data_IF_303531610963
#
_entry.id   IF_303531610963
#
_cell.length_a   1.000
_cell.length_b   1.000
_cell.length_c   1.000
_cell.angle_alpha   90.00
_cell.angle_beta   90.00
_cell.angle_gamma   90.00
#
_symmetry.space_group_name_H-M   'P 1'
#
loop_
_entity.id
_entity.type
_entity.pdbx_description
1 polymer ?
#
# COMPACT_ATOMS: atom_id res chain seq x y z
N UNK A 1 18.07 2.98 24.40
CA UNK A 1 17.91 1.56 24.66
C UNK A 1 16.54 1.11 24.04
N UNK A 2 17.38 0.47 22.95
CA UNK A 2 16.10 -0.24 22.40
C UNK A 2 15.99 -2.05 22.16
N UNK A 3 16.78 -2.69 23.27
CA UNK A 3 16.97 -3.79 23.89
C UNK A 3 15.62 -4.54 24.58
N UNK A 4 15.13 -3.48 24.89
CA UNK A 4 13.65 -4.01 25.37
C UNK A 4 12.61 -3.80 25.00
N UNK A 5 12.56 -3.93 23.73
CA UNK A 5 11.15 -3.39 23.22
C UNK A 5 11.00 -4.68 21.73
N UNK A 6 12.16 -5.72 21.52
CA UNK A 6 12.17 -6.57 20.94
C UNK A 6 10.69 -7.23 20.63
N UNK A 7 10.29 -7.48 21.91
CA UNK A 7 8.56 -8.58 21.92
C UNK A 7 7.95 -7.75 21.70
N UNK A 8 8.13 -6.36 21.35
CA UNK A 8 6.47 -5.54 21.10
C UNK A 8 6.21 -5.78 19.72
N UNK A 9 7.27 -5.76 19.05
CA UNK A 9 6.68 -6.17 17.10
C UNK A 9 6.41 -7.51 16.57
N UNK A 10 6.09 -7.83 15.40
CA UNK A 10 6.34 -8.85 14.87
C UNK A 10 7.64 -9.48 14.12
N UNK A 11 7.70 -10.72 14.27
CA UNK A 11 9.08 -11.24 14.09
C UNK A 11 9.79 -10.73 12.61
N UNK A 12 8.21 -10.94 11.83
CA UNK A 12 8.60 -10.48 9.65
C UNK A 12 9.23 -8.77 9.61
N UNK A 13 8.53 -8.16 10.98
CA UNK A 13 8.44 -6.16 10.63
C UNK A 13 10.03 -5.96 11.03
N UNK A 14 10.33 -7.17 12.37
CA UNK A 14 11.57 -6.76 13.08
C UNK A 14 12.95 -7.56 11.67
N UNK A 15 12.60 -8.77 11.04
CA UNK A 15 13.29 -9.38 9.92
C UNK A 15 13.39 -7.88 8.80
N UNK A 16 12.51 -7.71 8.40
CA UNK A 16 12.65 -6.56 7.22
C UNK A 16 13.40 -5.55 8.15
N UNK A 17 13.62 -5.04 9.58
CA UNK A 17 14.41 -3.68 9.10
C UNK A 17 16.02 -4.45 9.65
N UNK A 18 15.92 -5.47 10.30
CA UNK A 18 17.13 -5.92 10.32
C UNK A 18 17.95 -6.12 8.81
N UNK A 19 16.67 -6.40 7.88
CA UNK A 19 17.95 -6.37 6.86
C UNK A 19 17.81 -4.75 5.85
N UNK A 20 16.77 -3.99 6.07
CA UNK A 20 17.35 -3.09 5.71
C UNK A 20 18.35 -2.42 6.44
N UNK A 21 19.05 -2.40 7.78
CA UNK A 21 19.76 -1.98 8.21
C UNK A 21 21.42 -2.71 7.94
N UNK A 22 21.79 -3.90 7.58
CA UNK A 22 22.54 -4.60 6.98
C UNK A 22 22.72 -3.83 5.47
N UNK A 23 21.87 -3.33 4.91
CA UNK A 23 21.93 -3.02 3.34
C UNK A 23 22.53 -1.59 3.49
N UNK A 24 21.87 -0.69 4.83
CA UNK A 24 22.60 0.59 4.71
C UNK A 24 23.76 0.46 5.14
N UNK A 25 24.48 -0.84 5.97
CA UNK A 25 25.26 -0.29 6.59
C UNK A 25 26.34 -0.49 5.32
N UNK A 26 26.31 -1.66 4.62
CA UNK A 26 27.34 -2.47 3.57
C UNK A 26 27.57 -0.68 2.33
N UNK A 27 26.44 0.19 2.32
CA UNK A 27 26.40 0.84 1.17
C UNK A 27 27.37 2.22 2.21
N UNK A 28 27.09 2.28 3.65
CA UNK A 28 28.23 2.87 4.47
C UNK A 28 29.10 3.14 4.20
N UNK A 29 29.89 1.42 4.19
CA UNK A 29 31.19 1.32 4.07
C UNK A 29 31.70 1.33 2.95
N UNK A 30 31.04 1.58 2.00
CA UNK A 30 31.47 1.29 0.53
C UNK A 30 31.67 3.24 0.34
N UNK A 31 33.20 3.21 -0.05
CA UNK A 31 33.98 4.61 -0.33
C UNK A 31 33.33 4.65 -1.50
N UNK A 32 33.01 4.28 -2.19
CA UNK A 32 32.37 4.61 -3.90
C UNK A 32 31.02 4.54 -4.02
N UNK A 33 30.06 4.54 -2.91
CA UNK A 33 28.86 5.10 -2.98
C UNK A 33 28.56 6.06 -3.59
N UNK A 34 27.70 5.79 -4.26
CA UNK A 34 26.93 7.31 -5.08
C UNK A 34 26.08 7.95 -4.24
N UNK A 35 25.80 9.16 -4.09
CA UNK A 35 24.69 9.89 -3.25
C UNK A 35 23.36 9.46 -3.53
N UNK A 36 22.93 8.72 -4.72
CA UNK A 36 21.92 8.31 -4.83
C UNK A 36 21.37 6.95 -4.44
N UNK A 37 22.72 6.23 -4.44
CA UNK A 37 22.85 4.92 -3.38
C UNK A 37 21.96 4.79 -2.24
N UNK A 38 23.62 5.94 -1.32
CA UNK A 38 22.72 6.52 -0.19
C UNK A 38 21.77 7.05 0.16
N UNK A 39 21.35 7.75 -0.40
CA UNK A 39 19.74 8.38 -0.50
C UNK A 39 18.72 6.89 -0.33
N UNK A 40 18.84 5.93 -1.30
CA UNK A 40 18.04 5.10 -1.53
C UNK A 40 17.72 4.04 -0.16
N UNK A 41 19.76 4.42 0.30
CA UNK A 41 19.25 3.21 1.75
C UNK A 41 18.82 4.01 2.71
N UNK A 42 18.73 5.24 2.67
CA UNK A 42 18.14 5.87 3.65
C UNK A 42 16.80 6.12 3.63
N UNK A 43 16.06 5.89 2.57
CA UNK A 43 14.97 5.92 2.49
C UNK A 43 14.18 4.67 2.66
N UNK A 44 15.00 3.57 2.44
CA UNK A 44 14.80 1.93 2.67
C UNK A 44 14.66 1.67 4.19
N UNK A 45 15.67 2.70 4.78
CA UNK A 45 15.77 2.04 6.18
C UNK A 45 15.04 3.11 7.13
N UNK A 46 14.68 3.96 6.50
CA UNK A 46 13.61 4.92 7.31
C UNK A 46 11.82 3.95 6.90
N UNK A 47 12.02 3.57 5.93
CA UNK A 47 10.47 2.69 5.29
C UNK A 47 10.61 1.85 6.35
N UNK A 48 11.37 0.77 6.60
CA UNK A 48 11.59 -0.60 7.58
C UNK A 48 11.37 -0.06 8.75
N UNK A 49 11.44 1.19 9.31
CA UNK A 49 11.17 1.86 10.43
C UNK A 49 9.96 1.94 10.70
N UNK A 50 9.26 2.53 10.07
CA UNK A 50 7.95 3.39 10.06
C UNK A 50 7.06 2.04 10.15
N UNK A 51 7.49 0.73 8.81
CA UNK A 51 6.89 -0.42 9.06
C UNK A 51 6.81 -1.48 10.39
N UNK A 52 7.04 -1.10 11.38
CA UNK A 52 7.55 -1.72 12.57
C UNK A 52 6.02 -2.30 12.97
N UNK A 53 5.31 -3.44 12.77
CA UNK A 53 4.17 -3.96 13.40
C UNK A 53 4.60 -4.12 14.74
N UNK A 54 3.51 -3.68 15.64
CA UNK A 54 3.13 -4.15 16.77
C UNK A 54 2.60 -5.41 17.19
N UNK A 55 2.92 -6.30 17.80
CA UNK A 55 1.79 -7.48 18.08
C UNK A 55 0.54 -7.26 18.35
N UNK A 56 -0.55 -7.91 17.99
CA UNK A 56 -1.53 -7.58 18.76
C UNK A 56 -1.69 -8.24 20.10
N UNK A 57 -2.64 -7.67 21.15
CA UNK A 57 -2.66 -8.09 22.34
C UNK A 57 -3.42 -9.80 22.69
N UNK A 58 -3.53 -10.20 21.43
CA UNK A 58 -4.57 -11.72 21.52
C UNK A 58 -3.47 -12.10 21.66
N UNK A 59 -2.29 -12.36 21.17
CA UNK A 59 -0.92 -13.30 21.10
C UNK A 59 -0.21 -13.59 22.45
N UNK A 60 -1.19 -13.11 23.61
CA UNK A 60 -0.91 -13.54 24.90
C UNK A 60 -1.30 -14.76 25.07
N UNK A 61 -0.46 -15.98 24.94
CA UNK A 61 -1.19 -17.59 25.00
C UNK A 61 -2.12 -17.82 26.04
N UNK A 62 -2.80 -18.54 25.80
CA UNK A 62 -4.12 -18.73 26.58
C UNK A 62 -3.86 -20.46 26.23
N UNK A 63 -3.48 -21.39 26.90
CA UNK A 63 -2.97 -23.15 26.95
C UNK A 63 -4.21 -23.23 27.76
N UNK A 64 -4.89 -24.01 27.91
CA UNK A 64 -5.66 -24.58 28.13
C UNK A 64 -6.90 -25.48 27.54
N UNK A 65 -6.73 -26.53 27.51
CA UNK A 65 -7.82 -27.98 27.28
C UNK A 65 -9.19 -27.76 27.94
N UNK A 66 -10.03 -27.93 27.29
CA UNK A 66 -11.24 -29.14 27.59
C UNK A 66 -12.29 -28.70 27.29
N UNK A 67 -13.74 -29.59 26.41
CA UNK A 67 -14.69 -30.04 26.63
C UNK A 67 -16.02 -29.17 25.94
N UNK A 68 -15.56 -29.71 25.07
CA UNK A 68 -17.31 -30.03 24.23
C UNK A 68 -18.66 -28.92 24.40
N UNK A 69 -19.26 -29.26 23.27
CA UNK A 69 -20.89 -29.72 22.78
C UNK A 69 -21.32 -28.44 21.94
N UNK A 70 -21.56 -28.24 20.73
CA UNK A 70 -23.04 -28.37 20.37
C UNK A 70 -23.90 -27.16 20.15
N UNK A 71 -23.81 -26.81 18.62
CA UNK A 71 -24.64 -26.12 18.05
C UNK A 71 -24.15 -25.00 17.53
N UNK A 72 -24.66 -24.55 16.08
CA UNK A 72 -25.90 -23.75 15.21
C UNK A 72 -25.41 -22.40 14.70
N UNK A 73 -24.63 -22.81 13.18
CA UNK A 73 -24.98 -21.75 12.54
C UNK A 73 -24.34 -20.46 12.30
N UNK A 74 -23.47 -20.05 11.59
CA UNK A 74 -22.75 -18.74 11.09
C UNK A 74 -21.32 -18.93 10.77
N UNK A 75 -21.36 -19.17 9.18
CA UNK A 75 -20.56 -19.75 8.33
C UNK A 75 -19.21 -18.35 8.71
N UNK A 76 -17.97 -18.17 9.51
CA UNK A 76 -17.66 -16.83 9.56
C UNK A 76 -16.13 -17.90 9.61
N UNK A 77 -15.81 -18.67 8.12
CA UNK A 77 -14.05 -19.49 8.26
C UNK A 77 -13.08 -18.49 8.00
N UNK A 78 -12.72 -17.60 8.86
CA UNK A 78 -11.21 -17.30 8.99
C UNK A 78 -10.00 -18.10 8.98
N UNK A 79 -9.77 -18.67 7.65
CA UNK A 79 -8.93 -19.62 7.70
C UNK A 79 -7.52 -18.50 6.87
N UNK A 80 -6.35 -18.35 7.27
CA UNK A 80 -5.43 -17.80 6.98
C UNK A 80 -4.84 -18.86 5.88
N UNK A 81 -5.03 -18.94 4.51
CA UNK A 81 -4.52 -19.04 3.18
C UNK A 81 -4.73 -18.02 2.24
N UNK A 82 -3.88 -17.89 1.83
CA UNK A 82 -3.94 -16.87 0.72
C UNK A 82 -4.83 -17.21 -0.56
N UNK A 83 -6.11 -17.99 -0.17
CA UNK A 83 -6.76 -18.12 -1.29
C UNK A 83 -7.58 -16.57 -1.70
N UNK A 84 -7.30 -16.09 -2.72
CA UNK A 84 -7.86 -14.84 -3.51
C UNK A 84 -9.19 -15.21 -3.56
N UNK A 85 -9.82 -14.13 -3.06
CA UNK A 85 -11.05 -13.48 -2.81
C UNK A 85 -11.49 -14.06 -4.20
N UNK A 86 -12.36 -15.56 -4.36
CA UNK A 86 -13.29 -16.00 -5.44
C UNK A 86 -13.96 -14.70 -6.21
N UNK A 87 -13.54 -13.65 -6.69
CA UNK A 87 -14.00 -12.27 -7.13
C UNK A 87 -15.55 -12.86 -7.72
N UNK A 88 -15.36 -14.00 -8.92
CA UNK A 88 -16.63 -14.44 -9.81
C UNK A 88 -17.73 -14.81 -9.56
N UNK A 89 -18.14 -14.92 -7.89
CA UNK A 89 -19.23 -14.91 -7.85
C UNK A 89 -19.74 -13.95 -6.01
N UNK A 90 -18.92 -12.98 -6.17
CA UNK A 90 -19.51 -12.34 -4.71
C UNK A 90 -20.73 -11.86 -5.36
N UNK A 91 -21.73 -11.59 -4.17
CA UNK A 91 -23.09 -11.23 -4.26
C UNK A 91 -22.79 -9.04 -4.58
N UNK A 92 -23.96 -8.86 -4.80
CA UNK A 92 -24.11 -7.46 -4.77
C UNK A 92 -23.88 -6.68 -3.37
N UNK A 93 -23.00 -6.25 -2.86
CA UNK A 93 -22.90 -5.92 -2.04
C UNK A 93 -21.50 -4.93 -1.06
N UNK A 94 -21.48 -4.51 0.23
CA UNK A 94 -19.65 -3.63 -0.02
C UNK A 94 -19.05 -4.48 1.24
N UNK A 95 -17.71 -5.11 0.84
CA UNK A 95 -16.90 -6.07 1.21
C UNK A 95 -15.79 -4.92 2.17
N UNK A 96 -15.41 -5.29 2.73
CA UNK A 96 -13.53 -5.08 3.15
C UNK A 96 -12.30 -6.03 2.65
N UNK A 97 -11.29 -5.17 2.06
CA UNK A 97 -10.63 -6.32 1.38
C UNK A 97 -9.10 -5.39 2.05
N UNK A 98 -8.03 -6.23 2.01
CA UNK A 98 -6.47 -5.82 2.02
C UNK A 98 -6.26 -5.40 0.96
N UNK A 99 -5.46 -4.08 0.42
CA UNK A 99 -4.81 -3.50 -0.57
C UNK A 99 -3.32 -2.98 -0.11
N UNK A 100 -2.51 -3.43 -1.00
CA UNK A 100 -0.78 -2.76 -0.91
C UNK A 100 -0.48 -2.79 -2.30
N UNK A 101 0.09 -1.42 -2.49
CA UNK A 101 0.79 -0.92 -3.26
C UNK A 101 2.09 -1.27 -3.37
N UNK A 102 2.35 -1.82 -4.27
CA UNK A 102 3.36 -2.86 -5.15
C UNK A 102 4.15 -2.44 -6.40
N UNK A 103 5.75 -2.37 -6.29
CA UNK A 103 6.58 -1.53 -7.28
C UNK A 103 6.07 -2.46 -8.42
N UNK A 104 6.66 -2.55 -9.62
CA UNK A 104 6.11 -3.04 -10.75
C UNK A 104 7.12 -4.70 -11.01
N UNK A 105 8.12 -5.25 -9.95
CA UNK A 105 7.83 -6.36 -9.38
C UNK A 105 6.63 -7.43 -8.82
N UNK A 106 5.84 -6.51 -8.26
CA UNK A 106 4.80 -7.20 -8.07
C UNK A 106 4.96 -7.87 -6.47
N UNK A 107 6.11 -7.24 -5.88
CA UNK A 107 6.87 -8.12 -4.75
C UNK A 107 7.07 -7.05 -3.72
N UNK A 108 7.87 -5.77 -4.18
CA UNK A 108 8.68 -5.02 -3.30
C UNK A 108 7.16 -3.59 -2.98
N UNK A 109 7.11 -3.30 -2.22
CA UNK A 109 6.04 -2.01 -1.49
C UNK A 109 6.98 -1.20 -1.75
N UNK A 110 5.71 -0.18 -2.60
CA UNK A 110 5.43 1.23 -3.00
C UNK A 110 5.85 1.89 -2.26
N UNK A 111 6.66 2.85 -2.61
CA UNK A 111 6.73 4.45 -1.85
C UNK A 111 5.31 4.71 -1.23
N UNK A 112 4.56 4.67 -2.50
CA UNK A 112 3.05 5.11 -2.52
C UNK A 112 2.16 4.06 -1.55
N UNK A 113 2.99 2.93 -0.94
CA UNK A 113 1.84 2.12 -0.11
C UNK A 113 1.80 3.01 1.22
N UNK A 114 2.72 3.64 1.86
CA UNK A 114 2.81 4.56 3.09
C UNK A 114 1.34 5.63 2.78
N UNK A 115 1.25 5.79 1.60
CA UNK A 115 0.03 7.02 1.37
C UNK A 115 -1.03 6.42 1.13
N UNK A 116 -1.58 4.82 1.15
CA UNK A 116 -2.55 4.51 1.27
C UNK A 116 -3.25 3.49 2.56
N UNK A 117 -4.89 3.89 2.92
CA UNK A 117 -5.60 2.99 3.52
C UNK A 117 -5.52 1.80 3.03
N UNK A 118 -4.94 0.82 4.04
CA UNK A 118 -4.81 -1.07 3.61
C UNK A 118 -5.84 -2.02 3.43
N UNK A 119 -7.00 -1.53 4.59
CA UNK A 119 -9.02 -1.95 4.59
C UNK A 119 -9.08 -0.82 3.49
N UNK A 120 -9.12 -1.80 2.17
CA UNK A 120 -9.96 -1.12 1.06
C UNK A 120 -11.66 -1.69 0.64
N UNK A 121 -12.12 -0.72 0.13
CA UNK A 121 -13.86 -0.60 0.26
C UNK A 121 -13.43 -1.54 -1.36
N UNK A 122 -14.18 -2.69 -1.51
CA UNK A 122 -14.52 -3.42 -2.99
C UNK A 122 -16.17 -3.50 -2.81
N UNK A 123 -16.48 -2.84 -3.47
CA UNK A 123 -18.09 -2.14 -3.83
C UNK A 123 -18.20 -3.27 -5.18
N UNK A 124 -19.44 -4.41 -5.00
CA UNK A 124 -20.28 -5.24 -6.04
C UNK A 124 -21.02 -4.75 -6.56
N UNK A 125 -21.47 -4.35 -7.71
CA UNK A 125 -22.86 -3.72 -8.33
C UNK A 125 -23.24 -4.19 -9.45
N UNK A 126 -24.17 -4.87 -9.79
CA UNK A 126 -24.89 -5.56 -10.99
C UNK A 126 -23.45 -6.68 -11.76
N UNK A 127 -22.86 -7.22 -11.17
CA UNK A 127 -21.89 -7.89 -11.94
C UNK A 127 -20.40 -7.23 -12.04
N UNK A 128 -20.44 -5.39 -11.70
CA UNK A 128 -19.18 -4.71 -11.59
C UNK A 128 -18.64 -4.58 -10.05
N UNK A 129 -17.23 -4.91 -10.60
CA UNK A 129 -16.50 -4.54 -8.82
C UNK A 129 -16.08 -3.29 -8.79
N UNK A 130 -15.69 -2.22 -7.98
CA UNK A 130 -15.45 -1.09 -7.49
C UNK A 130 -14.14 -0.47 -6.36
N UNK A 131 -13.23 -0.35 -6.54
CA UNK A 131 -12.51 0.13 -5.43
C UNK A 131 -12.52 1.41 -4.98
N UNK A 132 -12.75 1.33 -4.00
CA UNK A 132 -12.40 2.59 -3.35
C UNK A 132 -11.10 2.81 -2.30
N UNK A 133 -10.07 3.79 -2.47
CA UNK A 133 -9.05 4.09 -1.64
C UNK A 133 -9.22 5.05 -0.64
N UNK A 134 -8.76 5.23 0.63
CA UNK A 134 -8.72 6.68 1.32
C UNK A 134 -7.09 6.38 0.83
N UNK A 135 -6.55 8.25 0.66
CA UNK A 135 -5.31 8.67 1.28
C UNK A 135 -5.00 9.54 2.21
N UNK A 136 -3.75 8.82 2.30
CA UNK A 136 -3.39 9.77 3.74
C UNK A 136 -2.01 10.59 3.26
N UNK A 137 -1.50 11.62 3.96
CA UNK A 137 -0.47 12.41 3.89
C UNK A 137 0.74 11.25 4.27
N UNK A 138 1.83 11.61 3.49
CA UNK A 138 2.96 10.60 3.51
C UNK A 138 4.27 11.51 3.44
N UNK A 139 5.16 10.96 4.73
CA UNK A 139 6.64 11.83 5.47
C UNK A 139 7.29 10.99 4.31
N UNK A 140 7.94 12.26 3.89
CA UNK A 140 9.15 12.22 2.84
C UNK A 140 10.37 12.70 3.30
N UNK A 141 11.30 12.05 4.12
CA UNK A 141 12.38 12.81 5.32
C UNK A 141 11.56 13.58 6.23
N UNK A 142 12.03 14.77 6.27
CA UNK A 142 11.12 15.35 7.20
C UNK A 142 9.84 16.44 6.67
N UNK A 143 9.42 16.14 5.11
CA UNK A 143 8.36 16.83 4.78
C UNK A 143 7.16 15.82 4.56
N UNK A 144 6.19 16.47 4.67
CA UNK A 144 4.66 15.94 4.23
C UNK A 144 4.52 16.39 2.79
N UNK A 145 4.35 14.87 2.46
CA UNK A 145 3.21 14.98 0.87
C UNK A 145 2.56 14.15 0.93
N UNK A 146 1.65 14.71 -0.43
CA UNK A 146 0.40 14.51 -0.94
C UNK A 146 0.93 13.17 -2.26
N UNK A 147 -0.34 12.55 -2.13
CA UNK A 147 -0.27 11.79 -3.84
C UNK A 147 -1.43 12.88 -4.63
N UNK A 148 -1.00 13.53 -5.56
CA UNK A 148 -1.77 14.81 -6.21
C UNK A 148 -2.90 13.73 -7.43
N UNK A 149 -2.29 12.71 -7.84
CA UNK A 149 -3.18 12.18 -9.07
C UNK A 149 -2.77 10.37 -8.83
N UNK A 150 -3.88 10.18 -9.13
CA UNK A 150 -4.17 8.37 -9.40
C UNK A 150 -4.49 8.00 -11.09
N UNK A 151 -3.73 7.30 -11.42
CA UNK A 151 -4.62 7.00 -12.88
C UNK A 151 -4.45 5.44 -13.02
N UNK A 152 -5.81 5.05 -13.83
CA UNK A 152 -5.51 3.65 -13.75
C UNK A 152 -5.85 2.94 -15.13
N UNK A 153 -4.56 1.70 -15.51
CA UNK A 153 -4.49 1.50 -16.90
C UNK A 153 -5.74 0.84 -17.57
N UNK A 154 -6.33 0.75 -18.34
CA UNK A 154 -7.88 0.34 -18.78
C UNK A 154 -7.41 -1.64 -19.42
N UNK A 155 -8.41 -1.86 -20.07
CA UNK A 155 -8.17 -3.58 -19.97
C UNK A 155 -7.49 -3.18 -21.02
N UNK A 156 -6.94 -4.72 -21.51
CA UNK A 156 -5.68 -4.56 -22.60
C UNK A 156 -4.42 -4.37 -22.67
N UNK A 157 -4.15 -3.29 -21.08
CA UNK A 157 -2.49 -3.10 -21.05
C UNK A 157 -2.03 -4.37 -21.09
N UNK A 158 -0.08 -4.17 -21.49
CA UNK A 158 0.14 -5.08 -21.94
C UNK A 158 1.67 -4.58 -20.17
N UNK A 159 2.81 -5.63 -20.39
CA UNK A 159 3.82 -5.46 -19.55
C UNK A 159 4.74 -5.15 -20.65
N UNK A 160 5.82 -4.20 -20.07
CA UNK A 160 7.41 -4.17 -21.45
C UNK A 160 8.66 -4.87 -20.03
N UNK A 161 9.38 -5.50 -21.19
CA UNK A 161 10.47 -5.72 -20.83
C UNK A 161 10.89 -5.70 -19.25
N UNK A 162 10.36 -4.29 -18.27
CA UNK A 162 10.58 -4.50 -17.04
C UNK A 162 9.56 -4.63 -16.05
N UNK A 163 8.02 -4.74 -16.51
CA UNK A 163 6.93 -5.36 -16.20
C UNK A 163 6.53 -3.61 -15.38
N UNK A 164 7.20 -2.69 -16.67
CA UNK A 164 5.74 -1.75 -16.83
C UNK A 164 4.53 -1.74 -17.27
N UNK A 165 3.43 -1.47 -16.83
CA UNK A 165 2.29 -1.31 -17.49
C UNK A 165 2.31 -0.09 -18.67
N UNK A 166 1.79 -1.00 -19.80
CA UNK A 166 1.77 0.00 -20.75
C UNK A 166 0.36 -0.17 -21.80
N UNK A 167 -0.24 1.04 -21.74
CA UNK A 167 -1.53 1.26 -22.42
C UNK A 167 -2.32 2.82 -22.00
N UNK A 168 -3.72 2.68 -22.17
CA UNK A 168 -4.42 3.58 -22.14
C UNK A 168 -4.73 3.63 -20.34
N UNK A 169 -4.30 5.53 -19.97
CA UNK A 169 -4.58 5.60 -18.50
C UNK A 169 -6.06 5.94 -18.59
N UNK A 170 -6.97 5.61 -17.35
CA UNK A 170 -7.92 6.66 -17.32
C UNK A 170 -7.66 7.28 -15.61
N UNK A 171 -8.54 8.13 -15.92
CA UNK A 171 -8.45 8.80 -14.22
C UNK A 171 -9.53 7.83 -13.45
N UNK A 172 -9.37 7.96 -12.34
CA UNK A 172 -10.26 7.72 -10.98
C UNK A 172 -11.34 9.03 -10.76
N UNK A 173 -12.54 8.33 -10.02
CA UNK A 173 -13.14 9.21 -9.65
C UNK A 173 -12.59 9.92 -8.10
N UNK A 174 -12.54 11.37 -7.91
CA UNK A 174 -12.19 11.62 -6.56
C UNK A 174 -13.71 12.11 -6.26
N UNK A 175 -13.65 11.34 -4.84
CA UNK A 175 -14.73 11.58 -4.00
C UNK A 175 -14.59 12.52 -2.99
N UNK A 176 -13.34 13.18 -2.60
CA UNK A 176 -13.09 13.78 -1.63
C UNK A 176 -11.55 14.14 -1.83
N UNK A 177 -11.35 15.39 -0.84
CA UNK A 177 -9.97 15.89 -0.81
C UNK A 177 -9.39 15.83 0.80
N UNK A 178 -8.33 15.97 0.81
CA UNK A 178 -7.66 16.30 2.06
C UNK A 178 -7.99 17.48 2.22
N UNK A 179 -8.01 17.48 4.02
CA UNK A 179 -8.63 18.54 4.44
C UNK A 179 -7.78 19.03 5.87
N UNK A 180 -7.46 20.17 6.07
CA UNK A 180 -6.73 20.83 7.00
C UNK A 180 -8.16 19.92 8.24
N UNK A 181 -7.36 20.39 9.52
CA UNK A 181 -8.57 20.41 10.93
C UNK A 181 -9.41 21.61 10.89
N UNK A 182 -9.09 22.27 10.37
CA UNK A 182 -10.21 23.58 10.16
C UNK A 182 -11.21 23.80 9.04
N UNK A 183 -10.89 22.62 8.25
CA UNK A 183 -11.99 22.30 7.51
C UNK A 183 -11.73 22.54 5.79
N UNK A 184 -10.79 23.30 5.72
CA UNK A 184 -9.97 23.89 4.32
C UNK A 184 -9.50 22.77 3.65
N UNK A 185 -8.96 22.78 2.46
CA UNK A 185 -8.84 22.32 1.62
C UNK A 185 -6.78 22.02 1.85
N UNK A 186 -6.70 21.01 1.95
CA UNK A 186 -4.76 21.27 2.26
C UNK A 186 -4.17 21.85 1.01
N UNK A 187 -3.27 22.55 1.04
CA UNK A 187 -2.72 23.22 0.15
C UNK A 187 -0.86 23.25 0.19
N UNK A 188 0.00 23.42 -0.52
CA UNK A 188 1.52 23.75 -0.35
C UNK A 188 2.24 24.12 -1.53
N UNK A 189 3.23 23.86 -0.94
CA UNK A 189 4.25 24.64 -2.43
C UNK A 189 4.34 23.92 -3.64
N UNK A 190 3.33 22.65 -3.41
CA UNK A 190 3.85 21.78 -4.33
C UNK A 190 2.09 21.50 -5.32
N UNK A 191 0.84 22.13 -4.88
CA UNK A 191 0.02 21.58 -5.02
C UNK A 191 -1.08 21.97 -4.13
N UNK A 192 -2.62 21.75 -4.50
CA UNK A 192 -3.91 21.69 -3.63
C UNK A 192 -4.44 20.21 -4.41
N UNK A 193 -6.06 20.45 -3.49
CA UNK A 193 -6.83 19.45 -4.06
C UNK A 193 -6.30 18.16 -4.21
N UNK A 194 -5.31 17.83 -2.79
CA UNK A 194 -5.16 16.45 -3.07
C UNK A 194 -5.76 15.21 -3.23
N UNK A 195 -6.12 14.63 -3.38
CA UNK A 195 -7.65 13.49 -3.03
C UNK A 195 -7.17 12.71 -1.81
N UNK A 196 -8.23 12.87 -1.03
CA UNK A 196 -8.77 11.89 -0.14
C UNK A 196 -9.06 10.77 0.03
N UNK A 197 -10.23 10.51 -0.42
CA UNK A 197 -10.61 9.49 -1.37
C UNK A 197 -11.32 9.04 -2.86
N UNK A 198 -10.90 8.14 -3.56
CA UNK A 198 -10.58 8.20 -4.76
C UNK A 198 -11.85 6.88 -5.27
N UNK A 199 -12.54 6.53 -6.22
CA UNK A 199 -13.66 4.85 -6.81
C UNK A 199 -13.48 4.77 -8.05
N UNK A 200 -12.43 3.60 -8.12
CA UNK A 200 -12.79 3.60 -9.92
C UNK A 200 -13.32 2.31 -10.12
N UNK A 201 -13.04 1.67 -11.01
CA UNK A 201 -13.98 0.37 -11.56
C UNK A 201 -13.04 -0.61 -12.36
N UNK A 202 -13.02 -1.65 -11.54
CA UNK A 202 -11.81 -2.81 -11.73
C UNK A 202 -11.92 -3.22 -13.29
N UNK A 203 -10.61 -3.16 -13.66
CA UNK A 203 -10.80 -4.13 -14.89
C UNK A 203 -10.63 -5.31 -15.08
N UNK A 204 -10.78 -5.89 -15.89
CA UNK A 204 -11.18 -7.63 -16.21
C UNK A 204 -9.64 -8.58 -15.55
N UNK A 205 -8.51 -7.99 -15.68
CA UNK A 205 -7.55 -8.30 -16.00
C UNK A 205 -7.31 -8.51 -14.28
N UNK A 206 -7.72 -7.58 -13.60
CA UNK A 206 -7.45 -7.32 -11.88
C UNK A 206 -8.31 -8.45 -11.26
N UNK A 207 -9.12 -8.48 -12.07
CA UNK A 207 -10.39 -10.03 -11.29
C UNK A 207 -9.60 -10.84 -11.37
N UNK A 208 -9.01 -11.48 -12.32
CA UNK A 208 -8.12 -12.63 -12.41
C UNK A 208 -6.67 -12.99 -11.89
N UNK A 209 -5.99 -11.90 -11.76
CA UNK A 209 -4.54 -12.22 -10.96
C UNK A 209 -4.53 -11.13 -9.76
N UNK A 210 -5.64 -10.33 -9.07
CA UNK A 210 -5.50 -9.82 -8.04
C UNK A 210 -4.81 -8.53 -8.06
N UNK A 211 -4.00 -7.99 -8.84
CA UNK A 211 -3.56 -6.98 -9.43
C UNK A 211 -3.80 -5.91 -9.89
N UNK A 212 -4.11 -4.55 -9.61
CA UNK A 212 -4.77 -3.70 -10.29
C UNK A 212 -3.29 -2.44 -11.29
N UNK A 213 -3.24 -2.74 -12.51
CA UNK A 213 -1.98 -1.50 -12.66
C UNK A 213 -2.82 -0.22 -12.35
N UNK A 214 -1.97 0.76 -11.86
CA UNK A 214 -1.96 1.72 -11.57
C UNK A 214 -0.55 3.18 -12.03
N UNK A 215 -0.78 4.35 -12.64
CA UNK A 215 -0.06 5.59 -12.20
C UNK A 215 -0.10 6.35 -10.93
N UNK A 216 0.82 6.51 -10.04
CA UNK A 216 0.50 7.47 -9.07
C UNK A 216 1.12 8.77 -9.63
N UNK A 217 0.98 9.52 -9.19
CA UNK A 217 1.81 11.18 -9.07
C UNK A 217 1.64 11.67 -7.65
N UNK A 218 3.75 11.84 -7.07
CA UNK A 218 3.85 12.23 -5.59
C UNK A 218 4.55 13.74 -6.37
N UNK A 219 4.32 15.07 -5.93
CA UNK A 219 5.03 15.98 -6.36
C UNK A 219 5.97 16.37 -5.67
N UNK A 220 5.50 16.02 -4.36
CA UNK A 220 7.42 16.32 -3.39
C UNK A 220 8.45 15.33 -4.06
N UNK A 221 8.07 14.32 -4.42
CA UNK A 221 9.09 13.40 -5.12
C UNK A 221 9.47 13.95 -6.67
N UNK A 222 8.68 14.34 -7.36
CA UNK A 222 9.00 15.24 -8.33
C UNK A 222 9.76 16.60 -8.13
N UNK A 223 9.74 17.47 -6.92
CA UNK A 223 10.30 18.40 -6.44
C UNK A 223 11.83 17.66 -5.80
N UNK A 224 11.82 16.30 -5.50
CA UNK A 224 13.15 16.21 -5.32
C UNK A 224 13.98 15.98 -6.22
N UNK A 225 13.62 14.93 -6.91
CA UNK A 225 14.15 14.47 -8.47
C UNK A 225 13.01 14.49 -9.49
N UNK A 226 13.63 15.30 -10.29
CA UNK A 226 12.79 15.78 -11.69
C UNK A 226 12.79 14.46 -12.26
N UNK A 227 11.21 13.89 -12.12
CA UNK A 227 11.06 12.96 -13.24
C UNK A 227 10.54 11.81 -12.14
N UNK A 228 11.15 11.46 -11.15
CA UNK A 228 10.45 10.23 -10.27
C UNK A 228 9.15 10.46 -9.58
N UNK A 229 8.40 11.64 -9.60
CA UNK A 229 6.67 11.91 -8.93
C UNK A 229 5.86 10.85 -10.04
N UNK A 230 6.41 10.58 -10.85
CA UNK A 230 5.09 9.74 -11.96
C UNK A 230 6.12 8.29 -11.79
N UNK A 231 4.90 7.22 -11.27
CA UNK A 231 5.57 5.93 -11.17
C UNK A 231 4.35 4.85 -11.18
N UNK A 232 4.59 4.06 -11.76
CA UNK A 232 3.90 2.97 -12.31
C UNK A 232 3.90 2.04 -11.27
N UNK A 233 2.79 1.14 -10.40
CA UNK A 233 2.60 0.70 -9.18
C UNK A 233 1.38 -0.12 -9.69
N UNK A 234 1.38 -1.37 -8.85
CA UNK A 234 0.43 -2.14 -8.87
C UNK A 234 -0.19 -2.09 -7.10
N UNK A 235 -1.82 -2.67 -6.92
CA UNK A 235 -2.55 -2.25 -6.16
C UNK A 235 -2.93 -3.84 -6.22
#
# INVERSE_FOLDING_TARGET
NMAGRGNLYTVESIKNLKAAIKTAEAVYEDKNATQDEVNEQASKLALAMVNLEEKSSSDKGNNNNNGNNNNNNGNNNNNGNNSGLNINNLADGVYSITGNMVKVDKTTASMSDGAIGHTVKLTVKNGKYYITLDFNGLTVGQKLGYLSQLKYFTTGYTLDKYGNPQGTLADVTVDSYQKNADGSLVSDTYGTNYPDQVTFELIPEALKDGYVPLQVFVPIMDAISTGTGTQPVFL
#
